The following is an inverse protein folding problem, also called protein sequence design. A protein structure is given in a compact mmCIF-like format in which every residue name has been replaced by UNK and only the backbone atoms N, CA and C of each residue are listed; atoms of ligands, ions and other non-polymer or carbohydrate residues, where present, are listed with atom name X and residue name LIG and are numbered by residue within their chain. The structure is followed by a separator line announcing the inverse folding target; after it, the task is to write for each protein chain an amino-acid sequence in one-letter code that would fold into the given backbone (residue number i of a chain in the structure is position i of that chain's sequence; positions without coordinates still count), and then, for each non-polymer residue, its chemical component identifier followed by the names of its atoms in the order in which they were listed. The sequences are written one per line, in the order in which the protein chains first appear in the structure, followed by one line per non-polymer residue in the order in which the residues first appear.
data_IF_793490338312
#
_entry.id   IF_793490338312
#
_cell.length_a   1.000
_cell.length_b   1.000
_cell.length_c   1.000
_cell.angle_alpha   90.00
_cell.angle_beta   90.00
_cell.angle_gamma   90.00
#
_symmetry.space_group_name_H-M   'P 1'
#
loop_
_entity.id
_entity.type
_entity.pdbx_description
1 polymer ?
#
# COMPACT_ATOMS: atom_id res chain seq x y z
N UNK A 1 10.27 -11.87 13.04
CA UNK A 1 9.72 -12.84 12.57
C UNK A 1 9.54 -13.29 11.26
N UNK A 2 9.95 -14.05 10.24
CA UNK A 2 10.38 -14.05 8.91
C UNK A 2 8.55 -14.59 8.84
N UNK A 3 8.25 -14.19 7.09
CA UNK A 3 6.96 -14.91 6.60
C UNK A 3 7.04 -16.25 7.10
N UNK A 4 7.75 -17.04 7.05
CA UNK A 4 7.84 -18.58 6.89
C UNK A 4 7.71 -18.73 8.94
N UNK A 5 7.91 -18.11 9.87
CA UNK A 5 7.49 -18.10 10.72
C UNK A 5 6.12 -17.82 10.90
N UNK A 6 5.56 -16.68 10.29
CA UNK A 6 3.89 -16.58 10.45
C UNK A 6 3.29 -17.59 10.00
N UNK A 7 3.47 -18.34 9.11
CA UNK A 7 2.86 -19.13 8.71
C UNK A 7 2.56 -20.16 9.22
N UNK A 8 4.16 -20.96 9.63
CA UNK A 8 4.41 -21.84 10.46
C UNK A 8 3.33 -22.06 11.93
N UNK A 9 3.43 -20.84 12.30
CA UNK A 9 2.32 -20.29 13.40
C UNK A 9 0.96 -20.14 13.32
N UNK A 10 0.39 -19.89 11.84
CA UNK A 10 -1.01 -20.20 11.56
C UNK A 10 -1.44 -21.35 11.64
N UNK A 11 -0.85 -22.45 11.13
CA UNK A 11 -1.07 -23.29 10.61
C UNK A 11 -0.95 -24.19 12.36
N UNK A 12 -0.13 -24.15 13.15
CA UNK A 12 -0.23 -24.48 14.73
C UNK A 12 -1.47 -24.23 15.19
N UNK A 13 -1.81 -22.69 15.13
CA UNK A 13 -3.13 -21.95 15.73
C UNK A 13 -4.31 -21.73 15.15
N UNK A 14 -4.57 -22.71 14.22
CA UNK A 14 -5.61 -23.01 12.64
C UNK A 14 -7.03 -23.03 13.55
N UNK A 15 -7.30 -23.55 14.50
CA UNK A 15 -8.20 -23.05 15.66
C UNK A 15 -8.55 -21.86 16.20
N UNK A 16 -7.88 -21.15 16.86
CA UNK A 16 -7.52 -20.12 17.33
C UNK A 16 -7.68 -18.41 16.71
N UNK A 17 -9.00 -18.09 16.36
CA UNK A 17 -9.25 -16.73 15.69
C UNK A 17 -8.36 -15.58 16.10
N UNK A 18 -8.52 -15.38 17.45
CA UNK A 18 -7.45 -14.51 17.67
C UNK A 18 -5.90 -13.92 17.54
N UNK A 19 -5.31 -15.34 17.51
CA UNK A 19 -4.14 -15.65 16.94
C UNK A 19 -4.02 -15.83 15.60
N UNK A 20 -4.77 -16.30 14.65
CA UNK A 20 -5.26 -15.94 13.24
C UNK A 20 -5.48 -14.56 12.56
N UNK A 21 -5.99 -14.15 13.41
CA UNK A 21 -6.57 -12.54 12.74
C UNK A 21 -5.32 -11.64 12.81
N UNK A 22 -4.25 -11.79 14.34
CA UNK A 22 -3.15 -11.00 14.59
C UNK A 22 -2.34 -11.48 13.21
N UNK A 23 -2.50 -12.67 13.15
CA UNK A 23 -1.00 -13.05 11.62
C UNK A 23 -1.87 -12.55 10.75
N UNK A 24 -3.18 -12.30 10.16
CA UNK A 24 -3.75 -12.19 8.61
C UNK A 24 -3.36 -10.93 8.52
N UNK A 25 -3.58 -9.74 10.18
CA UNK A 25 -3.01 -8.62 9.54
C UNK A 25 -1.67 -8.45 9.73
N UNK A 26 -0.68 -9.20 10.03
CA UNK A 26 0.20 -8.94 10.25
C UNK A 26 1.15 -9.41 8.23
N UNK A 27 0.38 -10.51 8.05
CA UNK A 27 1.20 -10.64 6.71
C UNK A 27 0.13 -9.41 5.70
N UNK A 28 -1.08 -8.71 5.82
CA UNK A 28 -1.64 -7.94 5.19
C UNK A 28 -0.32 -6.79 5.11
N UNK A 29 0.12 -6.26 6.46
CA UNK A 29 0.82 -5.31 5.98
C UNK A 29 1.87 -5.26 5.76
N UNK A 30 2.45 -6.78 5.85
CA UNK A 30 3.46 -6.82 4.36
C UNK A 30 3.37 -7.43 3.14
N UNK A 31 2.04 -6.57 2.94
CA UNK A 31 1.72 -7.32 1.21
C UNK A 31 1.57 -8.52 0.94
N UNK A 32 1.38 -9.84 2.06
CA UNK A 32 1.28 -11.10 1.80
C UNK A 32 -0.55 -11.44 1.66
N UNK A 33 -1.14 -10.79 0.43
CA UNK A 33 -2.65 -10.55 0.43
C UNK A 33 -3.29 -12.10 0.42
N UNK A 34 -2.56 -12.98 -0.46
CA UNK A 34 -3.39 -14.10 -0.77
C UNK A 34 -2.75 -14.90 0.54
N UNK A 35 -2.34 -15.17 1.32
CA UNK A 35 -1.93 -15.76 2.81
C UNK A 35 -2.63 -14.93 3.55
N UNK A 36 -2.70 -13.71 3.98
CA UNK A 36 -3.40 -12.86 4.95
C UNK A 36 -5.12 -13.01 4.30
N UNK A 37 -5.69 -13.48 3.08
CA UNK A 37 -6.63 -13.64 2.57
C UNK A 37 -7.74 -14.93 3.55
N UNK A 38 -6.39 -16.13 3.29
CA UNK A 38 -7.13 -17.29 3.80
C UNK A 38 -6.96 -17.55 5.32
N UNK A 39 -5.84 -16.57 5.73
CA UNK A 39 -5.86 -16.93 7.25
C UNK A 39 -6.88 -15.87 8.22
N UNK A 40 -7.24 -14.85 7.31
CA UNK A 40 -8.75 -13.85 7.96
C UNK A 40 -10.03 -14.61 7.72
N UNK A 41 -10.17 -15.36 6.58
CA UNK A 41 -11.25 -16.12 6.17
C UNK A 41 -11.22 -17.34 7.58
N UNK A 42 -10.43 -17.94 7.81
CA UNK A 42 -10.50 -18.88 8.84
C UNK A 42 -10.56 -18.04 9.93
N UNK A 43 -10.12 -17.14 10.26
CA UNK A 43 -10.56 -16.47 11.69
C UNK A 43 -11.59 -16.23 11.78
N UNK A 44 -12.60 -15.45 10.55
CA UNK A 44 -13.93 -15.40 10.55
C UNK A 44 -14.68 -16.30 10.37
N UNK A 45 -14.38 -17.54 10.02
CA UNK A 45 -15.14 -18.92 10.26
C UNK A 45 -15.46 -19.34 11.36
N UNK A 46 -14.22 -19.02 12.60
CA UNK A 46 -14.19 -19.36 13.72
C UNK A 46 -15.25 -18.43 14.78
N UNK A 47 -14.99 -16.81 14.48
CA UNK A 47 -15.33 -16.13 15.25
C UNK A 47 -16.46 -14.73 14.32
N UNK A 48 -17.45 -15.10 13.72
CA UNK A 48 -17.61 -14.36 12.81
C UNK A 48 -18.32 -12.88 13.40
N UNK A 49 -18.92 -12.90 14.81
CA UNK A 49 -19.98 -11.81 15.22
C UNK A 49 -18.62 -10.76 16.49
N UNK A 50 -17.91 -11.53 16.64
CA UNK A 50 -16.75 -11.42 17.54
C UNK A 50 -15.33 -10.45 17.10
N UNK A 51 -15.04 -10.07 15.59
CA UNK A 51 -14.18 -9.99 14.88
C UNK A 51 -14.82 -8.88 13.80
N UNK A 52 -14.83 -7.74 14.27
CA UNK A 52 -14.97 -6.72 12.99
C UNK A 52 -14.09 -5.79 12.23
N UNK A 53 -12.54 -6.05 12.82
CA UNK A 53 -11.69 -5.44 12.22
C UNK A 53 -11.26 -6.72 11.14
N UNK A 54 -11.70 -7.85 11.39
CA UNK A 54 -11.19 -8.55 10.61
C UNK A 54 -11.53 -8.73 9.33
N UNK A 55 -13.27 -8.46 9.33
CA UNK A 55 -14.02 -7.82 8.02
C UNK A 55 -13.01 -6.73 6.95
N UNK A 56 -12.65 -5.57 7.85
CA UNK A 56 -12.29 -4.69 7.34
C UNK A 56 -11.17 -4.93 6.84
N UNK A 57 -9.84 -5.82 7.50
CA UNK A 57 -8.59 -5.99 6.61
C UNK A 57 -8.80 -6.90 5.63
N UNK A 58 -9.63 -8.03 5.71
CA UNK A 58 -10.33 -8.94 4.48
C UNK A 58 -10.34 -7.81 3.53
N UNK A 59 -11.41 -7.50 3.61
CA UNK A 59 -12.28 -6.35 2.60
C UNK A 59 -10.80 -5.61 1.96
N UNK A 60 -9.71 -4.51 2.66
CA UNK A 60 -8.47 -4.02 2.40
C UNK A 60 -7.75 -4.95 1.48
N UNK A 61 -7.32 -6.27 1.83
CA UNK A 61 -6.99 -7.80 1.17
C UNK A 61 -6.90 -7.50 -0.45
N UNK A 62 -8.53 -7.37 -0.69
CA UNK A 62 -9.24 -7.57 -1.84
C UNK A 62 -9.31 -6.19 -2.59
N UNK A 63 -9.20 -4.74 -1.73
CA UNK A 63 -9.19 -3.58 -2.44
C UNK A 63 -7.54 -3.25 -2.87
N UNK A 64 -6.78 -3.54 -2.37
CA UNK A 64 -5.22 -3.74 -2.39
C UNK A 64 -4.97 -4.33 -4.17
N UNK A 65 -5.47 -5.68 -3.82
CA UNK A 65 -5.21 -6.53 -5.24
C UNK A 65 -5.06 -5.70 -6.39
N UNK A 66 -6.68 -6.09 -7.04
CA UNK A 66 -6.95 -5.39 -8.15
C UNK A 66 -8.39 -5.33 -8.18
N UNK A 67 -8.55 -4.54 -9.94
CA UNK A 67 -9.90 -3.78 -9.69
C UNK A 67 -11.22 -5.20 -9.60
N UNK A 68 -10.78 -6.35 -10.05
CA UNK A 68 -11.33 -7.45 -10.20
C UNK A 68 -12.02 -7.96 -8.78
N UNK A 69 -11.42 -7.35 -8.06
CA UNK A 69 -11.42 -7.96 -6.94
C UNK A 69 -12.12 -6.57 -5.62
N UNK A 70 -12.48 -5.65 -6.12
CA UNK A 70 -12.91 -4.65 -5.32
C UNK A 70 -14.30 -4.82 -4.53
N UNK A 71 -15.10 -5.72 -5.86
CA UNK A 71 -16.16 -6.18 -5.62
C UNK A 71 -16.67 -7.19 -4.09
N UNK A 72 -15.68 -7.84 -4.57
CA UNK A 72 -15.29 -8.84 -3.07
C UNK A 72 -15.42 -8.20 -2.04
N UNK A 73 -14.50 -7.12 -1.82
CA UNK A 73 -14.30 -6.10 -0.59
C UNK A 73 -14.97 -5.33 -0.44
N UNK A 74 -15.90 -5.00 -1.21
CA UNK A 74 -17.36 -4.34 -0.67
C UNK A 74 -18.37 -5.74 0.11
N UNK A 75 -18.57 -6.24 -0.34
CA UNK A 75 -19.18 -7.41 -0.01
C UNK A 75 -18.78 -7.88 1.33
N UNK A 76 -17.53 -8.01 1.70
CA UNK A 76 -16.90 -8.24 2.92
C UNK A 76 -17.38 -7.27 3.80
N UNK A 77 -17.02 -5.90 3.71
CA UNK A 77 -17.63 -5.14 4.71
C UNK A 77 -18.94 -5.00 4.86
N UNK A 78 -19.64 -5.54 3.61
CA UNK A 78 -21.35 -5.39 3.93
C UNK A 78 -21.63 -6.67 4.69
N UNK A 79 -21.23 -7.60 4.62
CA UNK A 79 -21.36 -9.15 5.51
C UNK A 79 -21.01 -8.47 7.00
N UNK A 80 -19.70 -7.76 6.76
CA UNK A 80 -19.48 -7.55 8.63
C UNK A 80 -20.02 -6.77 8.94
N UNK A 81 -21.08 -5.62 8.31
CA UNK A 81 -21.78 -4.95 9.08
C UNK A 81 -23.42 -5.54 9.28
N UNK A 82 -23.73 -6.47 8.47
CA UNK A 82 -24.57 -7.03 8.59
C UNK A 82 -24.53 -8.24 10.07
N UNK A 83 -23.22 -9.28 10.06
CA UNK A 83 -22.61 -9.81 11.25
C UNK A 83 -22.74 -9.64 12.35
N UNK A 84 -22.42 -7.99 12.70
CA UNK A 84 -21.70 -7.29 13.80
C UNK A 84 -22.36 -5.83 14.13
N UNK A 85 -22.84 -5.51 13.55
CA UNK A 85 -23.29 -4.00 13.54
C UNK A 85 -22.13 -2.72 14.10
N UNK A 86 -20.80 -2.80 13.80
CA UNK A 86 -19.92 -2.54 14.29
C UNK A 86 -19.52 -0.88 13.50
N UNK A 87 -19.46 -0.19 14.87
CA UNK A 87 -19.52 1.39 14.18
C UNK A 87 -17.76 1.11 13.74
N UNK A 88 -16.85 0.09 13.68
CA UNK A 88 -15.21 0.73 13.18
C UNK A 88 -15.83 0.25 11.76
N UNK A 89 -16.62 -0.66 11.06
CA UNK A 89 -17.41 -1.18 10.44
C UNK A 89 -17.80 -0.25 9.18
N UNK A 90 -18.66 0.49 10.32
CA UNK A 90 -19.20 1.76 9.44
C UNK A 90 -18.31 3.33 9.05
N UNK A 91 -17.12 3.03 10.03
CA UNK A 91 -16.07 4.29 9.45
C UNK A 91 -15.46 3.40 7.99
N UNK A 92 -14.89 2.73 8.17
CA UNK A 92 -14.70 1.61 7.07
C UNK A 92 -15.16 2.10 5.76
N UNK A 93 -15.99 1.68 5.70
CA UNK A 93 -17.61 1.62 4.61
C UNK A 93 -17.47 3.09 4.09
N UNK A 94 -17.52 3.85 4.52
CA UNK A 94 -17.02 5.79 4.25
C UNK A 94 -15.65 5.81 3.09
N UNK A 95 -14.98 4.88 3.55
CA UNK A 95 -13.61 4.90 2.52
C UNK A 95 -13.72 4.36 1.22
N UNK A 96 -14.64 3.10 1.23
CA UNK A 96 -14.27 2.10 -0.13
C UNK A 96 -15.72 2.37 -0.76
N UNK A 97 -17.09 2.73 0.03
CA UNK A 97 -18.04 2.42 -1.27
C UNK A 97 -18.60 3.59 -1.38
N UNK A 98 -18.74 3.42 -2.55
CA UNK A 98 -19.34 4.82 -3.31
C UNK A 98 -20.93 4.61 -2.97
N UNK A 99 -21.37 4.76 -1.54
CA UNK A 99 -22.83 5.52 -1.46
C UNK A 99 -22.78 6.67 -0.99
N UNK A 100 -22.77 7.63 -1.64
CA UNK A 100 -22.96 8.96 -1.14
C UNK A 100 -24.41 9.31 0.16
N UNK A 101 -25.61 8.47 0.33
CA UNK A 101 -26.32 9.04 1.22
C UNK A 101 -25.93 8.32 2.78
N UNK A 102 -25.48 7.26 2.40
CA UNK A 102 -24.81 6.26 3.59
C UNK A 102 -23.71 6.59 3.89
N UNK A 103 -22.73 7.57 3.11
CA UNK A 103 -21.23 7.78 3.53
C UNK A 103 -21.84 8.93 4.75
N UNK A 104 -22.62 10.00 4.19
CA UNK A 104 -22.70 11.32 4.34
C UNK A 104 -23.20 11.21 5.88
N UNK A 105 -24.27 10.14 5.67
CA UNK A 105 -24.88 9.33 6.98
C UNK A 105 -23.97 9.36 8.63
N UNK A 106 -22.95 8.17 7.61
CA UNK A 106 -21.94 7.99 9.01
C UNK A 106 -21.20 8.71 9.23
N UNK A 107 -20.68 9.54 8.04
CA UNK A 107 -20.01 11.17 8.36
C UNK A 107 -20.29 11.85 9.72
N UNK A 108 -21.22 11.90 9.76
CA UNK A 108 -22.59 12.48 10.96
C UNK A 108 -22.36 11.78 11.79
N UNK A 109 -23.18 10.36 11.52
CA UNK A 109 -23.23 9.57 13.10
C UNK A 109 -21.83 9.47 13.80
N UNK A 110 -20.65 9.68 13.49
CA UNK A 110 -19.40 9.04 13.53
C UNK A 110 -18.45 10.48 14.02
N UNK A 111 -18.81 11.32 13.36
CA UNK A 111 -18.45 12.95 13.37
C UNK A 111 -18.87 13.00 15.19
N UNK A 112 -20.21 12.97 15.44
CA UNK A 112 -21.17 13.08 16.87
C UNK A 112 -20.29 11.84 17.63
N UNK A 113 -19.85 10.53 17.84
CA UNK A 113 -19.55 9.51 18.67
C UNK A 113 -18.58 10.18 19.59
N UNK A 114 -18.69 9.77 20.66
CA UNK A 114 -18.21 9.84 21.85
C UNK A 114 -16.13 9.15 22.16
N UNK A 115 -16.27 7.96 21.29
CA UNK A 115 -15.40 7.13 21.33
C UNK A 115 -14.27 7.97 20.30
N UNK A 116 -12.85 8.78 20.53
CA UNK A 116 -12.16 9.27 20.19
C UNK A 116 -11.54 8.42 19.14
N UNK A 117 -11.87 6.69 19.40
CA UNK A 117 -10.89 5.83 18.28
C UNK A 117 -11.39 5.78 17.10
N UNK A 118 -12.75 5.77 17.21
CA UNK A 118 -13.48 5.99 15.83
C UNK A 118 -13.22 6.81 15.23
N UNK A 119 -13.14 8.00 15.55
CA UNK A 119 -12.81 9.54 14.78
C UNK A 119 -11.09 9.10 14.18
N UNK A 120 -10.40 8.84 14.82
CA UNK A 120 -9.06 8.43 14.35
C UNK A 120 -9.37 7.47 12.81
N UNK A 121 -10.23 6.27 12.79
CA UNK A 121 -10.51 5.46 11.59
C UNK A 121 -11.32 6.43 10.49
N UNK A 122 -12.54 7.66 11.25
CA UNK A 122 -13.29 8.31 10.68
C UNK A 122 -12.19 9.05 9.89
N UNK A 123 -11.16 9.59 9.99
CA UNK A 123 -9.98 11.00 9.82
C UNK A 123 -9.90 9.95 8.55
N UNK A 124 -9.21 8.69 8.73
CA UNK A 124 -8.35 7.79 7.40
C UNK A 124 -9.44 7.84 6.53
N UNK A 125 -10.52 7.44 6.66
CA UNK A 125 -11.55 6.87 5.69
C UNK A 125 -11.99 8.45 5.13
N UNK A 126 -11.67 9.54 5.68
CA UNK A 126 -12.06 10.73 4.84
C UNK A 126 -10.80 11.14 3.92
N UNK A 127 -9.95 10.56 4.23
CA UNK A 127 -8.43 10.66 3.80
C UNK A 127 -8.73 9.87 2.39
N UNK A 128 -9.31 8.54 2.26
CA UNK A 128 -9.39 7.83 0.99
C UNK A 128 -10.41 8.26 0.47
N UNK A 129 -11.29 8.87 0.88
CA UNK A 129 -12.24 9.71 0.41
C UNK A 129 -11.58 11.12 -0.70
N UNK A 130 -10.74 11.68 -0.27
CA UNK A 130 -10.15 12.69 -0.71
C UNK A 130 -10.33 14.19 0.16
N UNK A 131 -10.93 13.83 1.08
CA UNK A 131 -11.91 14.84 2.14
C UNK A 131 -9.83 15.36 2.63
N UNK A 132 -9.52 16.07 2.33
CA UNK A 132 -7.59 15.99 3.27
C UNK A 132 -8.08 17.14 4.35
N UNK A 133 -8.78 17.92 4.28
CA UNK A 133 -8.77 19.45 5.20
C UNK A 133 -9.52 18.41 6.29
N UNK A 134 -11.26 17.80 5.89
CA UNK A 134 -12.16 17.65 7.02
C UNK A 134 -11.22 16.36 7.91
N UNK A 135 -10.21 15.61 7.25
CA UNK A 135 -9.44 14.52 7.64
C UNK A 135 -8.60 14.76 8.84
N UNK A 136 -7.83 15.72 7.93
CA UNK A 136 -6.41 16.51 8.83
C UNK A 136 -7.61 17.25 10.26
N UNK A 137 -8.63 17.89 10.36
CA UNK A 137 -9.47 18.52 11.44
C UNK A 137 -9.53 17.36 12.31
N UNK A 138 -10.71 16.32 11.94
CA UNK A 138 -10.86 15.01 12.68
C UNK A 138 -9.93 14.20 13.35
N UNK A 139 -8.50 14.03 12.54
CA UNK A 139 -7.51 13.21 13.64
C UNK A 139 -6.69 14.22 14.41
N UNK A 140 -6.69 15.88 14.26
CA UNK A 140 -6.27 17.18 15.55
C UNK A 140 -7.05 17.08 16.31
N UNK A 141 -8.60 16.76 16.56
CA UNK A 141 -9.77 16.86 17.14
C UNK A 141 -9.48 15.70 17.65
N UNK A 142 -9.44 14.61 17.39
CA UNK A 142 -9.33 12.88 18.49
C UNK A 142 -7.99 13.20 18.92
N UNK A 143 -6.59 13.69 18.25
CA UNK A 143 -5.48 13.84 19.29
C UNK A 143 -5.83 14.55 20.69
N UNK A 144 -6.15 15.67 20.79
CA UNK A 144 -6.63 16.55 21.60
C UNK A 144 -7.64 16.05 22.63
N UNK A 145 -8.32 15.15 22.23
CA UNK A 145 -9.58 14.42 23.10
C UNK A 145 -8.09 13.49 24.04
N UNK A 146 -7.42 13.02 23.36
CA UNK A 146 -6.85 11.73 24.06
C UNK A 146 -5.19 12.75 25.17
N UNK A 147 -5.23 14.06 25.03
CA UNK A 147 -3.85 14.53 25.83
C UNK A 147 -2.92 13.78 25.76
N UNK A 148 -2.25 13.99 27.37
CA UNK A 148 -1.20 13.47 27.55
C UNK A 148 -0.83 11.57 27.08
N UNK A 149 -2.18 11.37 27.45
CA UNK A 149 -2.48 9.73 27.74
C UNK A 149 -2.51 9.22 26.19
N UNK A 150 -2.07 9.37 25.42
CA UNK A 150 -1.98 9.00 23.74
C UNK A 150 -1.32 7.54 23.75
N UNK A 151 -0.50 7.43 24.51
CA UNK A 151 -0.22 5.77 24.49
C UNK A 151 -0.81 4.87 25.41
N UNK A 152 -2.53 5.38 25.54
CA UNK A 152 -3.81 4.23 25.96
C UNK A 152 -4.26 3.91 24.90
N UNK A 153 -3.90 4.80 24.03
CA UNK A 153 -5.01 3.89 23.00
C UNK A 153 -3.65 2.71 22.14
N UNK A 154 -4.62 1.95 21.47
CA UNK A 154 -4.70 0.47 21.12
C UNK A 154 -3.59 0.63 20.32
N UNK A 155 -2.28 0.09 19.67
CA UNK A 155 -1.65 0.21 19.25
C UNK A 155 -1.87 0.41 17.38
N UNK A 156 -2.95 0.00 16.87
CA UNK A 156 -3.53 0.04 15.27
C UNK A 156 -4.15 1.37 15.55
N UNK A 157 -5.11 1.46 16.30
CA UNK A 157 -5.15 3.17 15.87
C UNK A 157 -3.81 4.63 16.24
N UNK A 158 -3.25 3.84 16.43
CA UNK A 158 -1.89 4.82 16.91
C UNK A 158 -1.16 4.63 15.74
N UNK A 159 -1.20 3.41 14.84
CA UNK A 159 -0.35 3.23 13.75
C UNK A 159 -1.19 3.90 12.60
N UNK A 160 -2.65 3.88 12.86
CA UNK A 160 -3.52 4.14 11.85
C UNK A 160 -3.29 6.18 11.62
N UNK A 161 -3.25 6.78 13.00
CA UNK A 161 -3.03 7.44 12.84
C UNK A 161 -2.10 8.38 12.34
N UNK A 162 -0.47 7.53 12.44
CA UNK A 162 0.62 8.10 12.04
C UNK A 162 0.70 7.75 10.64
N UNK A 163 -0.02 6.95 9.94
CA UNK A 163 -0.13 6.46 8.66
C UNK A 163 -1.07 7.71 8.14
N UNK A 164 -1.95 8.14 8.49
CA UNK A 164 -3.30 9.28 7.75
C UNK A 164 -2.07 10.54 7.84
N UNK A 165 -1.02 10.90 8.66
CA UNK A 165 -0.51 12.30 8.69
C UNK A 165 0.41 12.30 7.97
N UNK A 166 1.21 10.74 7.38
CA UNK A 166 2.37 10.64 6.85
C UNK A 166 1.51 10.55 4.91
N UNK A 167 0.36 10.79 5.04
CA UNK A 167 -0.23 10.19 3.92
C UNK A 167 -0.88 11.69 3.29
N UNK A 168 -1.40 12.58 4.43
CA UNK A 168 -1.96 13.97 4.66
C UNK A 168 -0.71 14.64 4.02
N UNK A 169 0.42 14.55 4.49
CA UNK A 169 1.71 15.35 4.23
C UNK A 169 2.04 16.07 2.68
N UNK A 170 1.63 15.12 2.17
CA UNK A 170 1.49 15.20 0.61
C UNK A 170 0.20 16.52 0.21
N UNK A 171 -0.69 16.34 0.97
CA UNK A 171 -2.24 17.64 0.55
C UNK A 171 -1.69 19.12 1.46
N UNK A 172 -1.17 18.75 2.80
CA UNK A 172 -0.97 20.00 3.63
C UNK A 172 0.16 19.56 4.12
N UNK A 173 1.23 20.35 3.63
CA UNK A 173 2.50 20.87 3.69
C UNK A 173 3.35 21.02 4.97
N UNK A 174 2.32 21.71 5.58
CA UNK A 174 2.45 22.37 6.87
C UNK A 174 2.81 20.96 8.01
N UNK A 175 2.45 20.11 8.03
CA UNK A 175 2.73 19.11 8.78
C UNK A 175 4.17 18.65 9.54
N UNK A 176 4.29 18.95 10.33
CA UNK A 176 5.39 18.27 10.91
C UNK A 176 5.72 16.57 10.95
N UNK A 177 6.19 15.99 10.65
CA UNK A 177 6.09 14.72 10.86
C UNK A 177 6.91 13.91 11.87
N UNK A 178 8.59 14.92 11.59
CA UNK A 178 9.33 14.77 12.77
C UNK A 178 8.50 15.17 14.16
N UNK A 179 8.28 15.78 14.25
CA UNK A 179 7.59 16.23 15.60
C UNK A 179 5.84 15.25 16.49
N UNK A 180 5.61 15.49 15.03
CA UNK A 180 3.77 14.68 14.98
C UNK A 180 3.85 13.22 15.03
N UNK A 181 4.66 12.66 14.36
CA UNK A 181 4.74 11.00 13.80
C UNK A 181 5.56 10.62 14.87
N UNK A 182 7.32 10.42 14.19
CA UNK A 182 8.18 9.92 14.55
C UNK A 182 8.36 9.48 16.22
N UNK A 183 8.12 10.40 16.99
CA UNK A 183 7.96 9.95 18.53
C UNK A 183 7.13 8.67 19.19
N UNK A 184 5.97 8.96 18.24
CA UNK A 184 4.90 8.15 18.19
C UNK A 184 5.42 6.71 18.20
N UNK A 185 5.59 6.42 16.96
CA UNK A 185 6.07 5.58 16.06
C UNK A 185 7.56 4.87 17.13
N UNK A 186 8.55 5.45 17.67
CA UNK A 186 9.70 4.89 18.31
C UNK A 186 8.72 4.48 19.35
N UNK A 187 8.15 5.19 19.70
CA UNK A 187 7.40 4.33 21.85
C UNK A 187 6.61 3.09 21.23
N UNK A 188 5.83 2.90 20.15
CA UNK A 188 5.25 1.92 19.45
C UNK A 188 6.30 0.60 19.16
N UNK A 189 6.93 1.07 18.92
CA UNK A 189 8.66 -0.02 18.28
C UNK A 189 9.16 -0.40 19.68
N UNK A 190 9.55 0.67 21.08
CA UNK A 190 9.54 -0.28 21.97
C UNK A 190 9.03 -1.26 22.35
N UNK A 191 7.82 -0.67 22.52
CA UNK A 191 6.37 -1.44 23.18
C UNK A 191 6.01 -2.83 22.60
N UNK A 192 5.93 -2.56 21.36
CA UNK A 192 5.20 -3.46 20.10
C UNK A 192 6.33 -3.42 19.06
N UNK A 193 7.58 -4.59 19.82
CA UNK A 193 8.57 -4.82 18.61
C UNK A 193 8.83 -5.79 17.52
N UNK A 194 7.05 -6.31 17.32
CA UNK A 194 7.13 -7.23 16.39
C UNK A 194 6.15 -6.94 15.48
N UNK A 195 5.18 -5.58 15.62
CA UNK A 195 4.83 -4.86 14.68
C UNK A 195 5.24 -4.14 13.27
N UNK A 196 5.29 -4.73 12.05
CA UNK A 196 5.94 -4.39 10.99
C UNK A 196 5.72 -3.17 10.71
N UNK A 197 4.05 -2.79 10.75
CA UNK A 197 3.70 -1.08 9.84
C UNK A 197 4.50 -0.23 10.76
N UNK A 198 4.49 -0.37 11.96
CA UNK A 198 5.34 0.69 12.73
C UNK A 198 6.39 0.96 11.84
N UNK A 199 7.29 0.29 11.78
CA UNK A 199 8.64 0.28 11.33
C UNK A 199 8.47 1.22 9.62
N UNK A 200 7.67 0.66 9.35
CA UNK A 200 7.39 0.72 7.46
C UNK A 200 7.24 2.73 7.57
N UNK A 201 6.25 2.48 8.41
CA UNK A 201 5.21 3.97 8.33
C UNK A 201 6.31 5.19 8.77
N UNK A 202 7.41 4.89 9.91
CA UNK A 202 8.27 5.23 10.37
C UNK A 202 9.29 5.65 8.75
N UNK A 203 9.84 4.50 8.27
CA UNK A 203 10.93 4.90 6.87
C UNK A 203 9.80 5.63 6.09
N UNK A 204 8.51 5.55 5.67
CA UNK A 204 7.97 6.66 4.93
C UNK A 204 7.79 7.78 5.73
N UNK A 205 7.68 7.83 6.87
CA UNK A 205 7.74 9.30 7.13
C UNK A 205 9.28 9.96 6.77
N UNK A 206 10.11 9.35 7.83
CA UNK A 206 11.55 9.88 6.80
C UNK A 206 11.66 10.29 5.21
N UNK A 207 11.01 9.09 4.42
CA UNK A 207 11.42 9.49 3.28
C UNK A 207 10.44 10.93 2.82
N UNK A 208 8.91 11.27 2.90
CA UNK A 208 8.59 12.30 2.84
C UNK A 208 9.15 13.49 3.38
N UNK A 209 10.13 13.56 4.45
CA UNK A 209 11.13 14.12 4.89
C UNK A 209 12.21 14.58 4.64
N UNK A 210 12.37 13.67 3.36
CA UNK A 210 14.20 13.83 2.90
C UNK A 210 14.72 13.17 3.44
N UNK A 211 14.91 13.23 4.61
CA UNK A 211 16.17 12.65 5.36
C UNK A 211 16.69 11.28 5.26
N UNK A 212 17.36 11.31 4.23
CA UNK A 212 18.02 10.33 3.35
C UNK A 212 18.63 8.85 4.43
N UNK A 213 19.33 10.27 5.54
CA UNK A 213 20.69 9.20 6.62
C UNK A 213 19.42 8.54 7.60
N UNK A 214 18.57 9.03 7.95
CA UNK A 214 17.68 8.52 8.70
C UNK A 214 16.97 7.13 8.51
N UNK A 215 16.17 7.33 7.08
CA UNK A 215 16.04 6.25 6.18
C UNK A 215 16.61 5.01 6.13
N UNK A 216 18.06 5.60 5.94
CA UNK A 216 18.74 4.25 5.96
C UNK A 216 19.33 3.50 7.64
N UNK A 217 19.20 4.04 8.53
CA UNK A 217 19.23 3.97 9.90
C UNK A 217 18.23 2.66 10.02
N UNK A 218 16.71 3.66 9.96
CA UNK A 218 15.36 2.99 10.13
C UNK A 218 15.44 1.48 10.06
N UNK A 219 15.98 1.29 8.54
CA UNK A 219 16.06 0.36 6.98
C UNK A 219 16.96 -0.98 8.12
N UNK A 220 17.66 -0.15 8.34
CA UNK A 220 18.73 -1.51 9.29
C UNK A 220 18.47 -1.81 10.67
N UNK A 221 17.70 -1.05 11.29
CA UNK A 221 17.14 -1.53 12.36
C UNK A 221 15.69 -2.69 11.71
N UNK A 222 15.00 -2.10 10.94
CA UNK A 222 13.75 -2.92 10.27
C UNK A 222 14.34 -4.25 9.57
N UNK A 223 15.49 -4.01 8.91
CA UNK A 223 15.94 -5.63 8.49
C UNK A 223 16.79 -6.31 9.64
N UNK A 224 16.93 -5.94 10.81
CA UNK A 224 17.60 -6.94 12.30
C UNK A 224 16.51 -7.96 12.30
N UNK A 225 15.19 -7.16 12.46
CA UNK A 225 13.71 -7.72 12.51
C UNK A 225 13.35 -8.48 11.48
N UNK A 226 13.23 -8.16 10.36
CA UNK A 226 12.28 -8.64 9.20
C UNK A 226 13.16 -8.61 8.26
N UNK A 227 13.97 -9.76 8.39
CA UNK A 227 15.21 -9.96 7.63
C UNK A 227 14.69 -9.80 6.29
N UNK A 228 13.56 -10.19 5.74
CA UNK A 228 13.10 -10.89 4.23
C UNK A 228 11.90 -9.71 3.89
N UNK A 229 11.96 -8.44 4.38
CA UNK A 229 11.31 -7.58 3.79
C UNK A 229 11.35 -6.70 2.64
N UNK A 230 11.31 -7.29 1.49
CA UNK A 230 11.22 -6.91 -0.11
C UNK A 230 11.37 -4.87 -0.24
N UNK A 231 10.48 -4.53 0.58
CA UNK A 231 9.63 -3.02 0.67
C UNK A 231 10.75 -2.41 1.36
N UNK A 232 11.39 -3.03 2.57
CA UNK A 232 12.43 -2.09 3.14
C UNK A 232 13.30 -2.22 2.42
N UNK A 233 13.69 -3.22 2.08
CA UNK A 233 15.05 -3.18 1.08
C UNK A 233 14.83 -2.20 0.10
N UNK A 234 13.60 -2.07 -0.80
CA UNK A 234 13.52 -1.15 -1.90
C UNK A 234 13.48 0.52 -0.92
N UNK A 235 13.19 0.46 -0.08
CA UNK A 235 13.09 1.96 0.83
C UNK A 235 14.93 1.93 0.87
N UNK A 236 15.45 1.06 1.44
CA UNK A 236 17.01 1.12 1.40
C UNK A 236 17.82 2.06 0.02
N UNK A 237 17.27 0.92 -0.89
CA UNK A 237 17.75 1.45 -2.52
C UNK A 237 17.61 2.50 -2.67
N UNK A 238 16.30 3.10 -2.31
CA UNK A 238 15.34 4.67 -3.11
C UNK A 238 16.62 5.08 -2.45
N UNK A 239 16.89 5.39 -0.89
CA UNK A 239 17.70 6.39 0.18
C UNK A 239 19.38 6.03 -0.53
N UNK A 240 19.74 5.45 -1.03
CA UNK A 240 21.33 4.79 -1.25
C UNK A 240 21.15 5.38 -2.98
N UNK A 241 20.01 5.55 -3.53
CA UNK A 241 19.83 6.28 -5.07
C UNK A 241 20.27 7.47 -4.62
N UNK A 242 18.91 8.44 -3.65
CA UNK A 242 19.17 9.61 -3.61
C UNK A 242 20.13 10.18 -2.70
N UNK A 243 21.19 9.40 -1.82
CA UNK A 243 22.71 9.62 -1.62
C UNK A 243 23.25 9.57 -3.34
N UNK A 244 23.48 9.50 -4.02
CA UNK A 244 24.30 9.03 -5.32
C UNK A 244 25.19 7.47 -5.01
N UNK A 245 24.68 6.96 -4.08
CA UNK A 245 25.61 5.51 -4.47
C UNK A 245 24.35 4.41 -5.06
N UNK A 246 24.93 4.54 -6.46
CA UNK A 246 23.71 4.03 -7.25
C UNK A 246 24.41 2.24 -6.71
N UNK A 247 25.16 1.95 -6.53
CA UNK A 247 26.22 0.19 -6.77
C UNK A 247 24.98 -0.04 -5.39
N UNK A 248 25.30 0.61 -4.40
CA UNK A 248 24.63 -0.10 -3.21
C UNK A 248 23.10 -0.36 -2.98
N UNK A 249 22.48 0.56 -3.99
CA UNK A 249 20.79 0.66 -4.14
C UNK A 249 20.89 -0.89 -4.97
N UNK A 250 21.60 -0.77 -6.65
CA UNK A 250 21.12 -2.30 -6.83
C UNK A 250 21.43 -3.25 -6.21
N UNK A 251 22.66 -3.19 -5.34
CA UNK A 251 22.66 -4.32 -4.07
C UNK A 251 21.34 -4.79 -3.31
N UNK A 252 20.76 -3.82 -2.89
CA UNK A 252 19.38 -4.27 -2.24
C UNK A 252 18.29 -4.09 -2.99
N UNK A 253 18.46 -3.71 -4.38
CA UNK A 253 17.05 -4.17 -4.95
C UNK A 253 17.60 -5.72 -5.24
N UNK A 254 18.44 -6.11 -6.11
CA UNK A 254 18.78 -7.24 -6.38
C UNK A 254 18.53 -8.78 -5.13
N UNK A 255 18.86 -8.43 -3.96
CA UNK A 255 18.02 -8.60 -2.60
C UNK A 255 16.61 -8.79 -3.07
N UNK A 256 16.14 -7.38 -2.79
CA UNK A 256 14.69 -7.72 -2.68
C UNK A 256 14.08 -8.62 -4.33
N UNK A 257 14.71 -8.61 -5.26
CA UNK A 257 13.99 -9.28 -6.57
C UNK A 257 14.44 -10.64 -6.09
N UNK A 258 15.54 -11.17 -5.90
CA UNK A 258 15.68 -12.51 -5.26
C UNK A 258 14.76 -13.12 -3.89
N UNK A 259 14.05 -12.09 -3.40
CA UNK A 259 13.03 -12.95 -2.00
C UNK A 259 11.65 -12.79 -2.83
N UNK A 260 11.10 -11.80 -3.44
CA UNK A 260 10.15 -11.37 -4.16
C UNK A 260 10.33 -11.29 -6.07
N UNK A 261 10.50 -12.34 -6.76
CA UNK A 261 11.08 -12.48 -8.30
C UNK A 261 9.82 -11.66 -8.52
N UNK A 262 8.61 -11.10 -8.20
CA UNK A 262 7.42 -10.83 -8.82
C UNK A 262 7.52 -9.23 -8.23
N UNK A 263 8.72 -8.68 -7.88
CA UNK A 263 8.36 -7.67 -7.15
C UNK A 263 9.05 -6.42 -8.70
N UNK A 264 7.76 -5.96 -9.24
CA UNK A 264 7.84 -4.95 -10.35
C UNK A 264 8.97 -4.01 -10.49
N UNK A 265 8.20 -3.44 -8.96
CA UNK A 265 8.69 -1.76 -8.55
C UNK A 265 10.03 -1.81 -8.35
N UNK A 266 10.73 -2.57 -7.79
CA UNK A 266 12.15 -2.90 -7.54
C UNK A 266 12.71 -3.16 -9.03
N UNK A 267 12.24 -3.90 -9.81
CA UNK A 267 12.65 -4.36 -11.43
C UNK A 267 13.08 -2.52 -12.35
N UNK A 268 11.60 -1.96 -12.04
CA UNK A 268 11.62 -0.58 -12.51
C UNK A 268 12.81 0.23 -11.53
N UNK A 269 12.92 0.53 -10.52
CA UNK A 269 14.19 1.34 -10.08
C UNK A 269 15.57 1.19 -10.43
N UNK A 270 15.64 -0.76 -10.34
CA UNK A 270 16.79 -0.74 -10.81
C UNK A 270 17.28 -0.40 -11.86
N UNK A 271 16.35 -0.61 -13.11
CA UNK A 271 16.50 -0.43 -14.41
C UNK A 271 16.79 1.10 -14.73
N UNK A 272 15.98 2.00 -13.90
CA UNK A 272 16.22 3.49 -13.96
C UNK A 272 17.54 3.88 -13.56
N UNK A 273 18.23 3.26 -12.76
CA UNK A 273 19.55 2.95 -12.09
C UNK A 273 20.93 2.48 -12.85
N UNK A 274 20.36 1.42 -13.82
CA UNK A 274 21.23 0.77 -14.53
C UNK A 274 21.41 1.92 -16.09
N UNK A 275 20.14 2.35 -16.33
CA UNK A 275 19.97 3.70 -17.36
C UNK A 275 20.92 4.82 -17.17
N UNK A 276 20.65 5.15 -15.75
CA UNK A 276 21.62 6.05 -15.18
C UNK A 276 23.14 6.42 -15.37
N UNK A 277 23.48 4.49 -15.38
CA UNK A 277 25.09 4.24 -15.72
C UNK A 277 25.19 4.13 -17.09
N UNK A 278 24.32 4.22 -17.82
CA UNK A 278 24.92 3.53 -19.52
C UNK A 278 24.13 1.77 -19.49
N UNK A 279 24.22 1.11 -18.48
CA UNK A 279 23.93 0.16 -18.69
C UNK A 279 22.67 -0.16 -19.36
N UNK A 280 22.23 -0.08 -20.58
CA UNK A 280 20.64 -0.17 -21.12
C UNK A 280 19.91 -1.44 -21.44
N UNK A 281 21.28 -2.41 -21.88
CA UNK A 281 20.68 -3.67 -21.83
C UNK A 281 20.14 -4.39 -20.44
N UNK A 282 20.98 -4.50 -19.81
CA UNK A 282 20.93 -4.80 -18.20
C UNK A 282 19.20 -4.30 -17.82
N UNK A 283 19.35 -2.80 -18.30
CA UNK A 283 17.72 -2.10 -17.84
C UNK A 283 17.13 -2.38 -18.57
N UNK A 284 16.50 -2.99 -19.94
CA UNK A 284 15.60 -3.45 -20.67
C UNK A 284 15.33 -5.51 -20.13
N UNK A 285 16.21 -5.90 -19.87
CA UNK A 285 16.31 -7.26 -19.31
C UNK A 285 15.38 -7.15 -18.15
N UNK A 286 15.67 -5.96 -16.88
CA UNK A 286 14.67 -5.99 -15.97
C UNK A 286 13.59 -5.71 -16.39
N UNK A 287 13.11 -4.47 -17.25
CA UNK A 287 12.05 -4.15 -17.42
C UNK A 287 10.96 -5.04 -18.35
N UNK A 288 11.74 -5.91 -19.07
CA UNK A 288 10.87 -6.97 -20.05
C UNK A 288 10.70 -8.35 -19.47
N UNK A 289 11.05 -8.51 -18.10
CA UNK A 289 10.78 -9.36 -17.12
C UNK A 289 9.45 -8.99 -16.66
N UNK A 290 9.20 -7.35 -16.30
CA UNK A 290 7.77 -7.27 -15.53
C UNK A 290 6.46 -8.14 -15.87
N UNK A 291 6.18 -8.08 -17.07
CA UNK A 291 4.62 -8.51 -17.44
C UNK A 291 4.96 -10.29 -17.27
N UNK A 292 6.28 -10.67 -16.86
CA UNK A 292 6.30 -12.27 -17.62
C UNK A 292 6.08 -12.43 -15.72
N UNK A 293 7.06 -12.12 -15.20
CA UNK A 293 6.61 -11.93 -13.69
C UNK A 293 5.37 -11.98 -12.77
N UNK A 294 4.97 -10.95 -13.27
CA UNK A 294 3.56 -10.59 -12.49
C UNK A 294 2.68 -10.15 -13.84
N UNK A 295 1.87 -10.86 -14.30
CA UNK A 295 1.11 -11.00 -15.70
C UNK A 295 -0.29 -9.87 -14.99
N UNK A 296 -0.61 -9.87 -13.96
CA UNK A 296 -1.68 -9.01 -13.42
C UNK A 296 -1.65 -8.17 -13.42
N UNK A 297 -0.49 -7.37 -12.89
CA UNK A 297 -0.21 -5.65 -12.58
C UNK A 297 -0.14 -4.69 -13.84
N UNK A 298 -1.02 -4.23 -14.08
CA UNK A 298 -1.76 -3.90 -15.36
C UNK A 298 -0.30 -2.37 -15.16
N UNK A 299 -0.25 -1.55 -14.14
CA UNK A 299 0.68 -0.53 -14.17
C UNK A 299 2.06 -0.47 -14.21
N UNK A 300 2.53 -2.22 -13.96
CA UNK A 300 3.67 -2.74 -14.47
C UNK A 300 3.72 -2.78 -15.77
N UNK A 301 2.87 -3.05 -15.79
CA UNK A 301 2.80 -3.61 -17.74
C UNK A 301 2.67 -2.67 -18.17
N UNK A 302 2.51 -1.40 -17.89
CA UNK A 302 1.95 -0.30 -18.82
C UNK A 302 3.39 0.46 -18.54
N UNK A 303 3.85 0.77 -17.53
CA UNK A 303 4.96 1.03 -17.49
C UNK A 303 6.59 0.24 -17.77
N UNK A 304 6.17 -1.10 -18.37
CA UNK A 304 7.06 -1.33 -19.54
C UNK A 304 6.99 -1.02 -20.98
N UNK A 305 5.82 -0.77 -21.21
CA UNK A 305 5.23 -0.46 -22.41
C UNK A 305 5.94 1.28 -22.85
N UNK A 306 5.90 2.07 -21.53
CA UNK A 306 6.58 3.39 -22.07
C UNK A 306 7.76 3.14 -21.96
N UNK A 307 8.38 2.60 -21.62
CA UNK A 307 9.93 2.29 -21.24
C UNK A 307 10.30 1.68 -22.54
N UNK A 308 9.98 0.68 -23.42
CA UNK A 308 10.07 0.54 -24.30
C UNK A 308 9.57 0.94 -25.52
N UNK A 309 8.85 1.67 -25.57
CA UNK A 309 8.77 2.90 -26.91
C UNK A 309 9.62 3.93 -26.70
N UNK A 310 9.74 4.27 -25.29
CA UNK A 310 11.01 5.33 -25.61
C UNK A 310 12.20 4.89 -25.96
N UNK A 311 12.51 3.47 -25.79
CA UNK A 311 13.53 2.93 -26.59
C UNK A 311 13.78 2.04 -28.05
N UNK A 312 12.51 2.47 -28.48
CA UNK A 312 12.57 1.90 -29.96
C UNK A 312 11.68 0.64 -30.11
N UNK A 313 11.09 0.07 -29.25
CA UNK A 313 10.67 -0.97 -29.91
C UNK A 313 9.17 -0.78 -29.31
N UNK A 314 8.63 -0.37 -30.26
CA UNK A 314 7.53 0.31 -30.74
C UNK A 314 6.19 -0.87 -30.70
N UNK A 315 7.15 -2.12 -31.19
CA UNK A 315 5.72 -3.08 -31.47
C UNK A 315 5.64 -3.76 -30.03
N UNK A 316 6.25 -4.40 -29.40
CA UNK A 316 6.36 -4.64 -27.92
C UNK A 316 5.39 -3.65 -26.92
N UNK A 317 5.96 -2.32 -27.34
CA UNK A 317 5.23 -1.66 -26.36
C UNK A 317 3.75 -1.35 -26.60
N UNK A 318 3.14 -1.29 -27.44
CA UNK A 318 1.54 -1.45 -28.39
C UNK A 318 1.12 -2.32 -28.17
N UNK A 319 1.45 -4.06 -28.01
CA UNK A 319 1.22 -5.31 -27.69
C UNK A 319 1.14 -5.05 -25.87
N UNK A 320 1.99 -4.55 -24.68
CA UNK A 320 1.84 -4.27 -23.98
C UNK A 320 0.70 -3.33 -23.59
N UNK A 321 0.97 -2.00 -24.00
CA UNK A 321 -0.39 -1.05 -23.65
C UNK A 321 -1.68 -1.30 -24.21
N UNK A 322 -2.07 -2.33 -24.87
CA UNK A 322 -3.18 -2.81 -25.44
C UNK A 322 -3.75 -3.83 -24.03
N UNK A 323 -2.65 -4.50 -23.27
CA UNK A 323 -2.84 -5.63 -22.71
C UNK A 323 -3.20 -5.23 -21.29
N UNK A 324 -2.63 -4.37 -20.85
CA UNK A 324 -2.74 -3.21 -19.47
C UNK A 324 -3.76 -2.13 -19.77
N UNK A 325 -3.80 -1.27 -20.70
CA UNK A 325 -4.52 -0.21 -20.18
C UNK A 325 -5.88 -0.01 -20.54
N UNK A 326 -6.77 -1.16 -20.35
CA UNK A 326 -8.04 -1.95 -20.31
C UNK A 326 -8.39 -2.19 -19.12
N UNK A 327 -7.31 -2.41 -17.92
CA UNK A 327 -7.27 -3.20 -16.77
C UNK A 327 -6.74 -1.97 -15.90
N UNK A 328 -6.87 -0.98 -16.14
CA UNK A 328 -6.12 -0.09 -15.17
C UNK A 328 -7.78 -0.26 -14.59
N UNK A 329 -7.40 0.47 -13.52
CA UNK A 329 -8.22 1.58 -12.50
C UNK A 329 -8.58 2.97 -12.95
N UNK A 330 -9.91 3.30 -12.54
CA UNK A 330 -9.94 4.87 -13.39
C UNK A 330 -9.26 6.00 -12.42
N UNK A 331 -8.58 5.66 -11.28
CA UNK A 331 -7.39 6.25 -10.64
C UNK A 331 -5.91 6.18 -11.29
N UNK A 332 -6.36 4.84 -11.41
CA UNK A 332 -4.29 4.70 -12.41
C UNK A 332 -4.54 5.13 -13.65
N UNK A 333 -5.71 5.00 -14.59
CA UNK A 333 -6.04 5.38 -15.64
C UNK A 333 -5.83 7.45 -15.58
N UNK A 334 -6.11 8.02 -14.89
CA UNK A 334 -6.08 9.23 -14.91
C UNK A 334 -4.53 9.69 -14.53
N UNK A 335 -3.63 8.81 -13.81
CA UNK A 335 -2.29 9.13 -13.40
C UNK A 335 -1.55 9.19 -14.82
N UNK A 336 -1.90 8.32 -15.66
CA UNK A 336 -1.13 8.38 -17.18
C UNK A 336 -1.62 9.23 -18.50
N UNK A 337 -3.37 9.56 -18.41
CA UNK A 337 -3.52 10.61 -19.24
C UNK A 337 -3.14 11.04 -19.96
N UNK A 338 -2.22 12.34 -18.45
CA UNK A 338 -1.14 13.24 -19.32
C UNK A 338 -0.08 12.78 -19.90
N UNK A 339 0.62 12.07 -19.48
CA UNK A 339 1.85 11.04 -19.82
C UNK A 339 2.18 11.20 -21.37
N UNK A 340 2.98 12.21 -22.22
CA UNK A 340 2.86 12.13 -23.56
C UNK A 340 3.29 10.97 -24.01
N UNK A 341 4.32 10.26 -23.66
CA UNK A 341 4.67 8.83 -24.18
C UNK A 341 3.24 8.26 -24.35
N UNK A 342 2.36 7.93 -23.32
CA UNK A 342 1.14 6.85 -23.43
C UNK A 342 0.28 7.81 -24.71
N UNK A 343 0.09 8.95 -24.51
CA UNK A 343 -0.97 9.45 -25.71
C UNK A 343 -0.01 8.94 -27.12
N UNK A 344 1.32 9.16 -27.53
CA UNK A 344 1.80 8.71 -28.17
C UNK A 344 1.85 7.46 -28.77
N UNK A 345 1.62 5.78 -27.64
CA UNK A 345 1.55 4.75 -28.16
C UNK A 345 -0.23 4.98 -28.27
N UNK A 346 -0.60 5.37 -27.79
CA UNK A 346 -2.47 5.69 -28.37
C UNK A 346 -2.87 5.92 -29.69
N UNK A 347 -2.12 7.30 -30.22
CA UNK A 347 -2.39 7.49 -31.37
C UNK A 347 -1.57 6.37 -32.49
N UNK A 348 -0.52 6.10 -32.16
CA UNK A 348 -0.08 4.66 -33.27
C UNK A 348 -1.06 3.58 -33.04
N UNK A 349 -1.73 3.55 -32.25
CA UNK A 349 -2.45 2.06 -32.23
C UNK A 349 -3.66 2.23 -33.24
N UNK A 350 -4.09 3.89 -32.61
CA UNK A 350 -5.07 3.52 -33.75
C UNK A 350 -4.88 4.02 -35.14
N UNK A 351 -3.92 4.49 -35.47
CA UNK A 351 -2.90 4.71 -36.67
C UNK A 351 -3.03 2.74 -37.30
N UNK A 352 -2.72 2.28 -36.48
CA UNK A 352 -2.21 0.47 -36.57
C UNK A 352 -3.62 -0.11 -36.90
N UNK A 353 -4.50 0.56 -36.13
CA UNK A 353 -5.93 -0.30 -36.39
C UNK A 353 -6.93 0.29 -37.37
N UNK A 354 -6.42 1.13 -38.14
CA UNK A 354 -6.99 2.07 -39.14
C UNK A 354 -6.25 1.27 -40.52
N UNK A 355 -5.09 1.13 -40.27
CA UNK A 355 -4.34 0.46 -41.48
C UNK A 355 -4.70 -0.92 -41.87
N UNK A 356 -5.04 -1.94 -40.77
CA UNK A 356 -5.63 -3.41 -40.91
C UNK A 356 -7.23 -3.47 -41.02
N UNK A 357 -7.82 -2.41 -41.00
CA UNK A 357 -9.31 -1.88 -42.03
C UNK A 357 -9.10 -1.52 -43.45
N UNK A 358 -8.15 -1.20 -43.74
CA UNK A 358 -8.55 -0.33 -44.96
C UNK A 358 -7.50 -1.56 -46.12
N UNK A 359 -7.11 -2.53 -45.21
CA UNK A 359 -6.70 -3.75 -45.97
C UNK A 359 -7.57 -4.95 -46.00
#
# INVERSE_FOLDING_TARGET
MTIQELLNKADTHWDNAETLFHIGTELESRTRLPEARRILERALGLAPKDMPEAYAILAFTHFRDNASTAEKGEMTLIQGLEATDSDILKAWYVAFIDDPPARDYFIEYLGNHADPRLRIILGHALLWQGMHEESYQVLTDARASFGPGISELLPKELSVYCSSLVWLKGAIPSINLKESVIPILHALQERYTDIYVNHATEITALQVEKDWNAVLEACQKTLVRFPDEETTMLAMALAFDKLSKPHHALHYLGRAIGIKPSFARARMVSARILESLGEIDLARELMYQIPMANPQYAVGILQTAIWAFEHGDKSFALELYRRSYAELKPFEKSQFESHPTVKQIADEQKSTILLNVLQ
#
